data_IF_848052098355
#
_entry.id   IF_848052098355
#
_cell.length_a   1.000
_cell.length_b   1.000
_cell.length_c   1.000
_cell.angle_alpha   90.00
_cell.angle_beta   90.00
_cell.angle_gamma   90.00
#
_symmetry.space_group_name_H-M   'P 1'
#
loop_
_entity.id
_entity.type
_entity.pdbx_description
1 polymer ?
#
# COMPACT_ATOMS: atom_id res chain seq x y z
N UNK A 1 -1.71 -39.35 -21.17
CA UNK A 1 -1.80 -37.83 -20.99
C UNK A 1 -0.63 -37.73 -19.99
N UNK A 2 0.42 -36.76 -20.18
CA UNK A 2 1.52 -36.48 -19.16
C UNK A 2 1.32 -35.67 -18.67
N UNK A 3 1.77 -35.49 -17.18
CA UNK A 3 1.14 -34.21 -16.50
C UNK A 3 1.99 -33.18 -16.61
N UNK A 4 1.46 -32.04 -16.35
CA UNK A 4 2.28 -30.79 -16.42
C UNK A 4 3.92 -30.63 -15.98
N UNK A 5 4.59 -30.05 -16.54
CA UNK A 5 5.67 -29.92 -15.67
C UNK A 5 5.59 -28.84 -14.56
N UNK A 6 6.31 -29.37 -13.38
CA UNK A 6 6.36 -28.21 -12.09
C UNK A 6 6.92 -28.19 -11.76
N UNK A 7 7.75 -26.62 -11.33
CA UNK A 7 9.12 -26.44 -11.01
C UNK A 7 9.64 -25.55 -11.84
N UNK A 8 9.06 -24.58 -12.92
CA UNK A 8 9.94 -23.63 -13.81
C UNK A 8 10.36 -22.44 -13.53
N UNK A 9 11.64 -22.39 -13.77
CA UNK A 9 12.29 -21.20 -13.40
C UNK A 9 12.04 -19.72 -13.62
N UNK A 10 12.48 -18.62 -13.19
CA UNK A 10 12.19 -17.59 -13.48
C UNK A 10 12.41 -17.34 -15.10
N UNK A 11 11.50 -16.68 -15.93
CA UNK A 11 11.62 -15.94 -17.33
C UNK A 11 11.04 -17.40 -18.36
N UNK A 12 10.51 -18.50 -17.45
CA UNK A 12 10.36 -19.67 -18.72
C UNK A 12 8.53 -19.49 -18.33
N UNK A 13 8.33 -20.41 -19.53
CA UNK A 13 6.55 -20.28 -19.58
C UNK A 13 5.92 -20.96 -18.75
N UNK A 14 5.31 -20.43 -18.51
CA UNK A 14 3.83 -20.86 -17.25
C UNK A 14 2.22 -20.91 -17.56
N UNK A 15 1.15 -21.99 -17.16
CA UNK A 15 0.00 -21.79 -16.96
C UNK A 15 -0.16 -22.11 -18.51
N UNK A 16 -1.20 -21.09 -19.34
CA UNK A 16 -1.75 -21.74 -20.53
C UNK A 16 -3.15 -22.80 -20.20
N UNK A 17 -4.16 -23.33 -21.33
CA UNK A 17 -5.26 -24.23 -20.68
C UNK A 17 -4.69 -25.79 -20.66
N UNK A 18 -5.21 -25.68 -18.93
CA UNK A 18 -5.25 -27.06 -18.01
C UNK A 18 -3.16 -27.32 -17.67
N UNK A 19 -2.60 -25.97 -17.49
CA UNK A 19 -1.58 -25.39 -17.01
C UNK A 19 -0.41 -26.32 -17.78
N UNK A 20 -0.52 -26.63 -19.38
CA UNK A 20 0.18 -27.31 -20.18
C UNK A 20 1.82 -26.57 -20.48
N UNK A 21 1.95 -25.41 -19.93
CA UNK A 21 3.06 -25.06 -19.96
C UNK A 21 3.57 -25.27 -18.72
N UNK A 22 2.75 -25.36 -16.92
CA UNK A 22 3.48 -25.42 -16.32
C UNK A 22 3.60 -24.97 -15.24
N UNK A 23 3.72 -25.06 -13.82
CA UNK A 23 3.56 -24.27 -12.22
C UNK A 23 4.69 -24.11 -12.28
N UNK A 24 5.11 -22.38 -12.00
CA UNK A 24 6.13 -21.77 -11.43
C UNK A 24 6.79 -22.35 -10.37
N UNK A 25 8.31 -22.64 -10.06
CA UNK A 25 9.15 -22.53 -9.05
C UNK A 25 8.15 -22.04 -7.60
N UNK A 26 8.34 -22.37 -6.50
CA UNK A 26 8.13 -21.69 -4.86
C UNK A 26 8.77 -20.45 -5.07
N UNK A 27 7.68 -19.39 -4.90
CA UNK A 27 8.62 -18.33 -4.63
C UNK A 27 8.06 -16.97 -5.85
N UNK A 28 7.75 -18.08 -6.85
CA UNK A 28 7.32 -17.14 -8.13
C UNK A 28 5.83 -17.50 -8.63
N UNK A 29 5.69 -16.22 -9.66
CA UNK A 29 4.26 -16.27 -9.49
C UNK A 29 4.27 -16.47 -11.45
N UNK A 30 3.11 -17.45 -11.87
CA UNK A 30 2.68 -16.62 -13.04
C UNK A 30 1.95 -15.74 -13.87
N UNK A 31 2.79 -14.39 -14.32
CA UNK A 31 2.79 -12.96 -14.90
C UNK A 31 2.56 -13.32 -16.24
N UNK A 32 1.08 -12.54 -16.45
CA UNK A 32 0.56 -12.97 -18.08
C UNK A 32 1.79 -11.99 -18.38
N UNK A 33 2.33 -12.33 -20.01
CA UNK A 33 3.45 -11.71 -20.99
C UNK A 33 2.17 -10.52 -21.62
N UNK A 34 2.17 -9.51 -21.04
CA UNK A 34 1.66 -8.50 -21.62
C UNK A 34 1.66 -8.44 -23.28
N UNK A 35 1.42 -8.95 -24.05
CA UNK A 35 1.18 -8.99 -25.46
C UNK A 35 0.69 -7.76 -26.01
N UNK A 36 1.52 -6.52 -25.46
CA UNK A 36 0.63 -5.29 -26.21
C UNK A 36 1.06 -5.00 -27.62
N UNK A 37 0.51 -5.60 -28.44
CA UNK A 37 0.52 -5.62 -30.04
C UNK A 37 -0.38 -6.86 -31.03
N UNK A 38 -1.84 -7.20 -30.31
CA UNK A 38 -2.31 -7.95 -31.57
C UNK A 38 -3.95 -7.39 -31.39
N UNK A 39 -4.50 -6.14 -31.83
CA UNK A 39 -6.03 -6.13 -31.91
C UNK A 39 -6.04 -6.83 -32.82
N UNK A 40 -6.86 -8.24 -32.54
CA UNK A 40 -7.35 -9.01 -33.35
C UNK A 40 -8.31 -9.54 -32.62
N UNK A 41 -9.82 -10.00 -33.21
CA UNK A 41 -11.30 -10.12 -32.41
C UNK A 41 -10.29 -11.87 -31.71
N UNK A 42 -11.09 -11.88 -31.04
CA UNK A 42 -11.82 -12.87 -30.88
C UNK A 42 -12.42 -13.20 -29.35
N UNK A 43 -13.71 -13.56 -29.66
CA UNK A 43 -14.97 -13.00 -28.84
C UNK A 43 -15.08 -14.88 -28.64
N UNK A 44 -15.55 -15.02 -27.18
CA UNK A 44 -15.60 -17.01 -26.55
C UNK A 44 -14.11 -17.27 -26.49
N UNK A 45 -13.65 -17.36 -25.47
CA UNK A 45 -13.05 -18.19 -24.91
C UNK A 45 -12.97 -17.68 -23.17
N UNK A 46 -13.45 -18.55 -21.78
CA UNK A 46 -12.72 -18.11 -20.50
C UNK A 46 -11.38 -19.42 -20.87
N UNK A 47 -10.47 -18.87 -19.79
CA UNK A 47 -9.24 -19.12 -19.31
C UNK A 47 -7.94 -19.90 -20.24
N UNK A 48 -7.39 -18.84 -20.43
CA UNK A 48 -5.62 -19.13 -20.56
C UNK A 48 -4.92 -18.10 -20.22
N UNK A 49 -4.56 -17.95 -19.19
CA UNK A 49 -3.68 -17.52 -18.20
C UNK A 49 -1.93 -17.65 -18.96
N UNK A 50 -1.44 -17.66 -20.12
CA UNK A 50 0.12 -18.16 -20.51
C UNK A 50 0.63 -17.01 -20.20
N UNK A 51 1.57 -17.20 -19.42
CA UNK A 51 2.72 -16.54 -19.01
C UNK A 51 3.82 -16.81 -18.54
N UNK A 52 4.97 -16.09 -18.20
CA UNK A 52 6.40 -16.39 -17.32
C UNK A 52 6.21 -16.26 -16.18
N UNK A 53 7.12 -17.42 -15.39
CA UNK A 53 7.69 -17.63 -14.13
C UNK A 53 7.98 -16.17 -13.70
N UNK A 54 7.54 -14.91 -12.86
CA UNK A 54 8.20 -14.21 -12.45
C UNK A 54 8.38 -14.24 -10.75
N UNK A 55 9.30 -13.67 -10.04
CA UNK A 55 9.25 -13.12 -8.97
C UNK A 55 8.02 -12.41 -8.49
N UNK A 56 7.97 -12.63 -7.36
CA UNK A 56 6.83 -11.98 -7.16
C UNK A 56 7.38 -10.25 -6.19
N UNK A 57 8.14 -9.74 -6.80
CA UNK A 57 8.74 -8.66 -6.93
C UNK A 57 7.77 -7.20 -7.29
N UNK A 58 7.66 -6.75 -6.57
CA UNK A 58 7.16 -5.42 -6.45
C UNK A 58 7.84 -4.70 -8.09
N UNK A 59 6.81 -4.50 -8.97
CA UNK A 59 7.42 -3.58 -10.06
C UNK A 59 8.66 -3.12 -9.67
N UNK A 60 9.65 -2.38 -10.06
CA UNK A 60 10.80 -1.43 -9.96
C UNK A 60 10.39 -0.16 -10.08
N UNK A 61 10.93 0.82 -9.77
CA UNK A 61 10.18 2.00 -9.23
C UNK A 61 10.41 2.68 -10.77
N UNK A 62 9.61 2.61 -11.41
CA UNK A 62 8.99 3.24 -13.01
C UNK A 62 9.82 4.54 -13.50
N UNK A 63 10.60 5.12 -12.34
CA UNK A 63 11.27 6.38 -12.31
C UNK A 63 11.82 6.82 -10.50
N UNK A 64 12.87 7.16 -10.52
CA UNK A 64 13.39 7.55 -9.54
C UNK A 64 11.93 8.89 -8.76
N UNK A 65 11.58 9.24 -9.56
CA UNK A 65 10.68 10.83 -9.23
C UNK A 65 9.41 9.83 -8.98
N UNK A 66 9.14 8.36 -9.43
CA UNK A 66 7.51 8.04 -9.79
C UNK A 66 7.20 7.29 -7.90
N UNK A 67 5.96 7.74 -7.50
CA UNK A 67 5.21 6.85 -6.45
C UNK A 67 5.61 5.22 -6.75
N UNK A 68 6.67 4.81 -5.37
CA UNK A 68 6.67 3.70 -5.57
C UNK A 68 6.06 2.56 -4.09
N UNK A 69 5.93 1.61 -4.42
CA UNK A 69 5.31 0.85 -2.82
C UNK A 69 6.21 0.65 -1.73
N UNK A 70 6.16 1.14 -0.90
CA UNK A 70 6.94 0.65 0.03
C UNK A 70 6.05 -0.22 1.31
N UNK A 71 6.84 -0.80 1.82
CA UNK A 71 6.17 -1.72 3.20
C UNK A 71 5.43 -0.71 4.13
N UNK A 72 4.92 -1.14 4.74
CA UNK A 72 4.08 -0.38 5.83
C UNK A 72 4.79 -0.54 6.94
N UNK A 73 5.98 -1.64 7.54
CA UNK A 73 6.60 -1.56 8.79
C UNK A 73 7.89 -0.75 8.07
N UNK A 74 8.20 0.74 7.62
CA UNK A 74 9.57 1.22 7.39
C UNK A 74 9.53 2.21 8.83
N UNK A 75 10.50 2.33 9.05
CA UNK A 75 10.63 3.48 10.05
C UNK A 75 10.36 4.66 9.63
N UNK A 76 10.60 5.02 8.38
CA UNK A 76 10.20 6.47 8.13
C UNK A 76 8.69 6.43 7.61
N UNK A 77 7.82 5.53 7.58
CA UNK A 77 6.47 5.42 7.16
C UNK A 77 5.81 5.54 8.25
N UNK A 78 6.58 4.98 9.46
CA UNK A 78 5.77 4.52 11.16
C UNK A 78 5.69 6.27 11.65
N UNK A 79 6.71 6.96 11.50
CA UNK A 79 7.29 7.91 11.76
C UNK A 79 5.86 9.06 11.20
N UNK A 80 6.08 9.06 9.36
CA UNK A 80 5.08 9.57 8.86
C UNK A 80 3.98 9.66 9.21
N UNK A 81 3.23 8.57 9.73
CA UNK A 81 2.07 7.88 9.89
C UNK A 81 1.78 8.91 11.45
N UNK A 82 2.56 8.45 12.27
CA UNK A 82 2.64 9.03 13.56
C UNK A 82 1.99 10.73 13.53
N UNK A 83 3.11 11.46 12.94
CA UNK A 83 2.70 12.62 12.89
C UNK A 83 1.72 13.45 11.95
N UNK A 84 1.45 12.39 10.94
CA UNK A 84 0.24 12.76 10.60
C UNK A 84 -0.86 12.44 11.19
N UNK A 85 -1.28 11.73 11.88
CA UNK A 85 -2.48 11.73 13.15
C UNK A 85 -2.15 12.62 14.02
N UNK A 86 -1.16 12.67 14.34
CA UNK A 86 -0.77 13.77 15.25
C UNK A 86 -1.25 15.13 15.29
N UNK A 87 -0.91 15.44 13.53
CA UNK A 87 -1.25 16.81 13.32
C UNK A 87 -2.93 16.96 12.62
N UNK A 88 -3.68 15.78 12.74
CA UNK A 88 -5.05 15.40 12.02
C UNK A 88 -5.78 15.68 13.31
N UNK A 89 -5.36 15.22 14.60
CA UNK A 89 -5.66 15.50 15.60
C UNK A 89 -5.94 17.07 16.43
N UNK A 90 -4.80 17.83 16.13
CA UNK A 90 -4.53 19.14 16.60
C UNK A 90 -5.38 19.93 15.69
N UNK A 91 -5.65 19.58 14.30
CA UNK A 91 -6.85 20.22 13.48
C UNK A 91 -8.54 19.88 13.81
N UNK A 92 -8.82 18.74 14.70
CA UNK A 92 -10.38 18.25 14.96
C UNK A 92 -10.64 18.69 16.07
N UNK A 93 -12.01 19.07 16.18
CA UNK A 93 -12.32 19.49 16.78
C UNK A 93 -13.75 18.33 17.72
N UNK A 94 -13.32 17.28 18.37
CA UNK A 94 -13.55 16.08 18.36
C UNK A 94 -13.40 16.36 20.15
N UNK A 95 -14.38 15.01 20.83
CA UNK A 95 -14.02 15.06 22.28
C UNK A 95 -12.72 13.74 21.97
N UNK A 96 -12.63 12.99 21.17
CA UNK A 96 -12.07 12.16 21.28
C UNK A 96 -10.98 11.78 20.20
N UNK A 97 -9.58 11.95 20.77
CA UNK A 97 -8.59 11.81 19.60
C UNK A 97 -8.46 10.44 19.04
N UNK A 98 -8.29 10.73 17.56
CA UNK A 98 -7.70 9.38 16.53
C UNK A 98 -6.78 8.64 16.79
N UNK A 99 -6.88 7.48 17.52
CA UNK A 99 -5.65 6.66 17.21
C UNK A 99 -5.34 5.62 16.13
N UNK A 100 -3.63 5.15 16.07
CA UNK A 100 -3.71 4.45 14.48
C UNK A 100 -3.76 3.30 15.22
N UNK A 101 -4.90 2.33 14.21
CA UNK A 101 -5.22 1.09 14.29
C UNK A 101 -3.62 0.00 13.62
N UNK A 102 -3.38 0.89 12.13
CA UNK A 102 -2.56 -0.12 11.18
C UNK A 102 -2.40 1.10 10.23
N UNK A 103 -1.28 0.93 9.14
CA UNK A 103 -1.16 1.23 8.00
C UNK A 103 -1.58 0.63 7.13
N UNK A 104 -2.64 0.71 6.17
CA UNK A 104 -3.17 -0.23 5.24
C UNK A 104 -2.95 -0.58 3.55
N UNK A 105 -1.70 0.74 3.81
CA UNK A 105 -1.45 0.82 2.48
C UNK A 105 -0.42 2.23 2.43
N UNK A 106 1.10 2.11 1.73
CA UNK A 106 2.02 2.98 1.70
C UNK A 106 2.86 2.84 0.58
N UNK A 107 3.07 4.45 -0.05
CA UNK A 107 4.08 4.41 -1.07
C UNK A 107 4.47 5.55 -0.78
N UNK A 108 6.03 5.73 -1.07
CA UNK A 108 7.24 6.95 -1.41
C UNK A 108 6.99 7.33 -2.46
N UNK A 109 7.42 8.87 -2.53
CA UNK A 109 7.90 9.07 -3.51
C UNK A 109 8.43 10.16 -3.75
N UNK A 110 10.22 10.47 -3.99
CA UNK A 110 11.26 11.07 -4.03
C UNK A 110 10.53 12.62 -4.78
N UNK A 111 10.74 14.04 -3.98
CA UNK A 111 10.66 14.94 -4.59
C UNK A 111 11.64 15.98 -3.38
N UNK A 112 11.45 16.88 -3.33
CA UNK A 112 12.18 18.47 -2.30
C UNK A 112 12.35 17.65 -1.51
N UNK A 113 12.44 16.28 -0.82
CA UNK A 113 12.23 15.41 -0.19
C UNK A 113 11.90 14.57 -0.13
N UNK A 114 11.13 13.63 0.77
CA UNK A 114 10.23 12.33 0.52
C UNK A 114 8.67 12.46 1.05
N UNK A 115 8.42 12.37 -0.06
CA UNK A 115 6.57 12.21 -0.40
C UNK A 115 5.91 11.11 0.04
N UNK A 116 5.41 10.76 1.16
CA UNK A 116 4.42 9.92 1.72
C UNK A 116 3.46 9.55 1.30
N UNK A 117 2.45 8.99 0.73
CA UNK A 117 1.32 8.76 0.71
C UNK A 117 0.43 7.61 1.45
N UNK A 118 0.37 7.84 2.50
CA UNK A 118 -0.20 6.72 3.59
C UNK A 118 -1.77 6.54 3.36
N UNK A 119 -2.73 5.36 3.25
CA UNK A 119 -3.74 5.20 4.05
C UNK A 119 -3.63 4.71 4.86
N UNK A 120 -4.48 5.47 5.91
CA UNK A 120 -4.28 4.65 7.35
C UNK A 120 -5.46 4.69 8.18
N UNK A 121 -5.55 3.04 8.85
CA UNK A 121 -6.85 3.50 9.45
C UNK A 121 -6.47 3.23 11.20
N UNK A 122 -7.52 4.11 11.29
CA UNK A 122 -7.90 5.27 12.14
C UNK A 122 -8.99 4.26 13.14
N UNK A 123 -9.08 4.85 14.34
CA UNK A 123 -10.14 4.58 15.30
C UNK A 123 -10.14 5.74 16.52
N UNK A 124 -11.45 5.89 16.85
CA UNK A 124 -11.07 6.74 18.03
C UNK A 124 -10.76 6.29 19.33
N UNK A 125 -10.43 6.81 20.20
CA UNK A 125 -9.37 6.52 21.06
C UNK A 125 -10.61 6.86 22.59
N UNK A 126 -10.01 6.17 23.96
CA UNK A 126 -10.52 7.07 25.18
C UNK A 126 -10.16 8.53 25.76
N UNK A 127 -8.37 8.68 24.96
CA UNK A 127 -8.39 9.91 25.08
C UNK A 127 -8.43 10.97 24.70
N UNK A 128 -8.96 12.58 25.79
CA UNK A 128 -9.69 13.31 25.00
C UNK A 128 -8.64 14.19 24.21
N UNK A 129 -8.94 14.60 23.44
CA UNK A 129 -8.87 15.80 22.13
C UNK A 129 -8.24 16.82 22.88
N UNK A 130 -7.12 17.06 23.37
CA UNK A 130 -6.76 17.87 23.96
C UNK A 130 -6.27 19.26 23.04
N UNK A 131 -6.00 19.40 21.31
CA UNK A 131 -5.83 19.83 20.47
C UNK A 131 -4.35 19.57 20.56
N UNK A 132 -3.57 18.79 21.47
CA UNK A 132 -2.33 18.10 20.99
C UNK A 132 -1.43 17.05 20.87
N UNK A 133 -0.48 16.87 20.07
CA UNK A 133 0.35 15.51 19.72
C UNK A 133 0.05 14.77 20.41
N UNK A 134 -0.39 13.91 20.19
CA UNK A 134 -0.53 12.30 21.30
C UNK A 134 -0.03 11.58 20.51
N UNK A 135 0.95 10.96 21.91
CA UNK A 135 1.88 10.14 21.11
C UNK A 135 1.11 8.29 21.05
N UNK A 136 0.83 7.83 19.58
CA UNK A 136 0.57 7.01 19.05
C UNK A 136 0.85 5.84 19.78
N UNK A 137 0.06 5.13 20.20
CA UNK A 137 0.35 4.21 20.61
C UNK A 137 -0.25 4.07 22.70
N UNK A 138 -0.50 5.22 23.26
CA UNK A 138 -0.59 5.37 24.31
C UNK A 138 -1.54 5.28 24.97
N UNK A 139 -3.24 5.75 24.31
CA UNK A 139 -4.32 4.97 24.49
C UNK A 139 -5.51 4.52 23.75
N UNK A 140 -5.51 3.82 24.82
CA UNK A 140 -6.34 2.61 24.15
C UNK A 140 -7.95 2.71 23.13
N UNK A 141 -7.79 1.68 22.20
CA UNK A 141 -9.07 2.18 21.23
C UNK A 141 -10.40 1.78 22.25
N UNK A 142 -11.49 3.25 21.64
CA UNK A 142 -13.06 2.71 22.46
C UNK A 142 -13.53 1.50 21.78
N UNK A 143 -13.89 0.37 22.72
CA UNK A 143 -14.67 -0.79 22.01
C UNK A 143 -15.85 -0.13 21.71
N UNK A 144 -16.04 -1.02 20.27
CA UNK A 144 -16.96 -0.80 19.45
C UNK A 144 -17.08 0.30 18.69
N UNK A 145 -15.93 1.36 18.43
CA UNK A 145 -15.26 2.44 17.72
C UNK A 145 -15.81 1.67 16.04
N UNK A 146 -16.27 3.06 14.96
CA UNK A 146 -16.21 2.53 13.47
C UNK A 146 -14.63 3.12 13.19
N UNK A 147 -13.93 2.09 12.57
CA UNK A 147 -12.84 2.20 11.95
C UNK A 147 -12.92 3.27 11.02
N UNK A 148 -11.98 4.29 10.45
CA UNK A 148 -12.03 4.99 9.44
C UNK A 148 -10.68 5.05 8.66
N UNK A 149 -10.64 5.22 7.25
CA UNK A 149 -9.33 5.44 6.46
C UNK A 149 -9.06 6.99 6.36
N UNK A 150 -8.02 7.40 6.86
CA UNK A 150 -7.03 8.93 6.87
C UNK A 150 -6.29 8.25 5.63
N UNK A 151 -6.06 9.07 4.31
CA UNK A 151 -5.38 9.24 3.36
C UNK A 151 -4.72 10.67 3.89
N UNK A 152 -3.30 10.79 3.79
CA UNK A 152 -2.74 11.54 3.92
C UNK A 152 -1.32 11.92 3.17
N UNK A 153 -1.13 12.43 2.48
CA UNK A 153 0.37 13.27 1.96
C UNK A 153 1.05 14.26 2.50
N UNK A 154 1.79 13.26 3.18
CA UNK A 154 3.31 13.95 3.97
C UNK A 154 4.43 14.09 3.39
N UNK A 155 5.30 14.78 3.47
CA UNK A 155 6.64 15.63 3.03
C UNK A 155 7.43 15.67 3.72
N UNK A 156 8.42 14.70 4.08
CA UNK A 156 9.80 14.81 5.11
C UNK A 156 10.43 15.06 4.19
N UNK A 157 11.24 16.42 4.96
CA UNK A 157 12.51 17.44 4.48
C UNK A 157 13.10 17.25 5.37
N UNK A 158 14.17 16.79 6.12
CA UNK A 158 14.78 16.82 7.51
C UNK A 158 15.78 18.33 7.51
N UNK A 159 16.12 18.51 6.45
CA UNK A 159 17.03 19.69 6.23
C UNK A 159 15.85 20.81 5.83
N UNK A 160 14.45 20.97 6.25
CA UNK A 160 13.96 21.89 6.41
C UNK A 160 13.16 21.98 7.32
N UNK A 161 12.51 23.38 8.16
CA UNK A 161 12.05 23.98 9.09
C UNK A 161 10.39 24.37 8.31
N UNK A 162 9.40 23.46 9.12
CA UNK A 162 9.34 22.41 9.85
C UNK A 162 10.01 21.10 8.73
N UNK A 163 10.55 20.13 9.10
CA UNK A 163 11.00 19.07 8.75
C UNK A 163 9.78 18.13 8.03
N UNK A 164 8.48 18.03 8.86
CA UNK A 164 6.92 17.43 8.36
C UNK A 164 6.16 18.16 7.63
N UNK A 165 5.70 18.24 6.39
CA UNK A 165 4.88 19.20 5.79
C UNK A 165 3.41 18.21 5.52
N UNK A 166 2.90 18.82 6.03
CA UNK A 166 0.98 17.98 5.67
C UNK A 166 0.49 19.06 4.09
N UNK A 167 0.15 17.55 2.86
CA UNK A 167 0.19 18.19 1.67
C UNK A 167 -1.54 18.19 1.83
N UNK A 168 -2.05 17.18 1.65
CA UNK A 168 -3.40 16.89 1.84
C UNK A 168 -4.00 16.17 3.34
N UNK A 169 -5.22 15.71 3.36
CA UNK A 169 -5.76 14.74 4.38
C UNK A 169 -7.42 14.36 4.01
N UNK A 170 -7.56 13.07 3.80
CA UNK A 170 -8.90 13.06 3.49
C UNK A 170 -9.78 11.71 4.95
N UNK A 171 -10.34 12.36 5.37
CA UNK A 171 -11.27 11.22 6.55
C UNK A 171 -12.14 10.31 5.25
N UNK A 172 -12.36 8.96 5.48
CA UNK A 172 -13.26 7.85 5.08
C UNK A 172 -13.94 7.01 5.83
N UNK A 173 -14.85 6.34 5.89
CA UNK A 173 -15.46 5.05 6.03
C UNK A 173 -14.41 3.84 5.63
N UNK A 174 -14.06 3.53 6.55
CA UNK A 174 -13.25 1.86 6.33
C UNK A 174 -14.62 1.02 5.25
N UNK A 175 -16.12 0.77 5.74
CA UNK A 175 -17.00 -0.05 4.84
C UNK A 175 -17.90 0.75 3.91
N UNK A 176 -17.18 0.83 2.38
CA UNK A 176 -17.63 0.92 1.54
C UNK A 176 -17.08 -0.26 0.16
#
# INVERSE_FOLDING_TARGET
>A
MACPPTGRAAGESCGGPCDRDGLCAPGLTCAPVDTLKTRVLEFFAPDARSGVCTTREPLAPACVGCPSPAPPDDEGIIDAARWAVATVNAGRNNAHALELVRIASASKQVVAGIKYMLTIEVGESSCANDGRQHEVGACPLLADTQTLLLDVEVVDAPWRTPRYMLLSKALRNAHR
#
